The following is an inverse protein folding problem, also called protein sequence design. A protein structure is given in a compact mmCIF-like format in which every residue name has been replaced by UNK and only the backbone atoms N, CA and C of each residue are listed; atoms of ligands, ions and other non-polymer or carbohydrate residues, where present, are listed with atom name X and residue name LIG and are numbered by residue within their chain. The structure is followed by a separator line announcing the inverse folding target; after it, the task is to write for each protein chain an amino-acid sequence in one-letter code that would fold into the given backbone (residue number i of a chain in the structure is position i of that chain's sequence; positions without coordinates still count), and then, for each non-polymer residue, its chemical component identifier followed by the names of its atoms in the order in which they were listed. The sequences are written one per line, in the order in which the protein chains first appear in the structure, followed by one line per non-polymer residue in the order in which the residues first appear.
data_IF_103076605870
#
_entry.id   IF_103076605870
#
_cell.length_a   1.000
_cell.length_b   1.000
_cell.length_c   1.000
_cell.angle_alpha   90.00
_cell.angle_beta   90.00
_cell.angle_gamma   90.00
#
_symmetry.space_group_name_H-M   'P 1'
#
loop_
_entity.id
_entity.type
_entity.pdbx_description
1 polymer ?
#
# COMPACT_ATOMS: atom_id res chain seq x y z
N UNK A 1 -11.22 -21.93 29.39
CA UNK A 1 -11.86 -22.61 28.35
C UNK A 1 -11.03 -22.33 27.37
N UNK A 2 -10.45 -23.59 26.56
CA UNK A 2 -9.26 -23.30 26.16
C UNK A 2 -9.84 -23.47 24.24
N UNK A 3 -10.06 -21.85 23.26
CA UNK A 3 -10.83 -22.18 21.97
C UNK A 3 -9.48 -22.59 21.35
N UNK A 4 -10.09 -23.85 20.76
CA UNK A 4 -8.71 -24.59 19.38
C UNK A 4 -9.25 -23.74 18.81
N UNK A 5 -8.43 -22.73 18.04
CA UNK A 5 -8.39 -22.01 16.89
C UNK A 5 -7.96 -22.99 15.67
N UNK A 6 -9.88 -23.75 14.63
CA UNK A 6 -9.05 -24.25 13.56
C UNK A 6 -8.71 -23.01 12.70
N UNK A 7 -7.39 -23.33 12.03
CA UNK A 7 -6.66 -22.53 11.26
C UNK A 7 -6.89 -22.61 9.72
N UNK A 8 -8.02 -23.48 9.74
CA UNK A 8 -7.84 -24.39 8.28
C UNK A 8 -8.92 -23.81 7.09
N UNK A 9 -9.59 -22.50 7.76
CA UNK A 9 -10.82 -21.81 6.86
C UNK A 9 -10.17 -20.71 5.99
N UNK A 10 -9.00 -20.11 6.05
CA UNK A 10 -8.07 -18.87 5.12
C UNK A 10 -6.81 -19.64 5.03
N UNK A 11 -6.47 -19.49 3.75
CA UNK A 11 -4.87 -19.69 3.27
C UNK A 11 -4.18 -18.73 2.84
N UNK A 12 -3.25 -17.90 3.50
CA UNK A 12 -2.38 -16.71 3.59
C UNK A 12 -1.02 -17.37 3.19
N UNK A 13 -0.48 -16.95 1.95
CA UNK A 13 0.45 -17.04 1.25
C UNK A 13 1.14 -15.71 0.94
N UNK A 14 2.44 -15.58 1.13
CA UNK A 14 3.43 -13.99 1.07
C UNK A 14 4.57 -14.93 0.20
N UNK A 15 4.74 -13.67 -0.85
CA UNK A 15 5.44 -14.05 -1.70
C UNK A 15 6.29 -12.89 -1.47
N UNK A 16 8.27 -12.33 -1.95
CA UNK A 16 8.85 -11.62 -1.96
C UNK A 16 9.70 -11.94 -3.43
N UNK A 17 9.60 -11.00 -4.29
CA UNK A 17 10.56 -10.78 -5.41
C UNK A 17 11.11 -9.89 -5.54
N UNK A 18 12.74 -9.38 -6.20
CA UNK A 18 13.39 -8.52 -5.66
C UNK A 18 14.42 -8.29 -6.85
N UNK A 19 14.52 -7.41 -7.30
CA UNK A 19 15.82 -6.74 -8.41
C UNK A 19 14.78 -7.12 -9.94
N UNK A 20 13.54 -7.30 -10.28
CA UNK A 20 12.63 -7.25 -11.01
C UNK A 20 13.28 -6.31 -11.86
N UNK A 21 13.32 -6.08 -13.44
CA UNK A 21 12.77 -5.08 -14.62
C UNK A 21 11.14 -5.03 -13.98
N UNK A 22 10.91 -3.84 -14.78
CA UNK A 22 9.37 -3.47 -14.76
C UNK A 22 8.52 -4.22 -15.69
N UNK A 23 9.08 -4.94 -17.35
CA UNK A 23 8.36 -6.11 -17.52
C UNK A 23 8.11 -6.94 -16.84
N UNK A 24 9.11 -7.65 -15.93
CA UNK A 24 8.86 -8.85 -15.26
C UNK A 24 7.29 -8.46 -14.35
N UNK A 25 7.67 -7.46 -13.37
CA UNK A 25 6.19 -7.28 -12.56
C UNK A 25 5.34 -7.25 -13.53
N UNK A 26 5.37 -6.25 -14.96
CA UNK A 26 4.39 -6.34 -15.76
C UNK A 26 3.30 -7.89 -15.90
N UNK A 27 4.03 -8.81 -16.68
CA UNK A 27 4.11 -9.78 -16.56
C UNK A 27 3.77 -10.63 -15.65
N UNK A 28 4.25 -10.43 -14.17
CA UNK A 28 3.96 -11.30 -13.02
C UNK A 28 2.61 -10.64 -12.54
N UNK A 29 2.20 -9.66 -12.89
CA UNK A 29 0.84 -8.93 -12.82
C UNK A 29 -0.29 -9.80 -13.56
N UNK A 30 0.18 -9.26 -14.84
CA UNK A 30 -0.67 -10.12 -15.35
C UNK A 30 -1.65 -11.26 -15.97
N UNK A 31 -0.85 -12.26 -15.23
CA UNK A 31 -0.94 -13.42 -14.93
C UNK A 31 -1.40 -13.77 -13.80
N UNK A 32 -2.25 -12.96 -13.10
CA UNK A 32 -3.33 -13.07 -11.89
C UNK A 32 -4.27 -12.06 -12.56
N UNK A 33 -5.69 -13.22 -11.99
CA UNK A 33 -6.83 -13.34 -12.83
C UNK A 33 -7.93 -11.76 -11.98
N UNK A 34 -7.72 -11.23 -11.13
CA UNK A 34 -7.88 -10.06 -10.48
C UNK A 34 -6.76 -9.46 -9.51
N UNK A 35 -5.69 -8.74 -9.93
CA UNK A 35 -4.96 -8.30 -9.25
C UNK A 35 -5.61 -6.87 -8.19
N UNK A 36 -5.34 -6.58 -7.13
CA UNK A 36 -4.97 -5.40 -6.46
C UNK A 36 -3.78 -5.45 -5.91
N UNK A 37 -3.37 -4.21 -7.20
CA UNK A 37 -2.38 -3.61 -7.12
C UNK A 37 -1.66 -2.75 -6.54
N UNK A 38 -0.93 -2.01 -5.22
CA UNK A 38 -0.93 -1.32 -4.55
C UNK A 38 0.69 -0.88 -5.01
N UNK A 39 0.75 0.56 -5.37
CA UNK A 39 1.61 1.07 -5.63
C UNK A 39 1.78 2.84 -4.53
N UNK A 40 3.03 2.99 -4.60
CA UNK A 40 3.40 4.07 -3.50
C UNK A 40 3.45 5.19 -4.71
N UNK A 41 2.27 6.26 -5.23
CA UNK A 41 2.26 7.40 -6.14
C UNK A 41 2.56 8.27 -5.64
N UNK A 42 2.04 9.13 -4.56
CA UNK A 42 2.12 10.31 -4.05
C UNK A 42 3.43 10.52 -3.06
N UNK A 43 4.37 11.11 -3.05
CA UNK A 43 5.57 11.36 -2.08
C UNK A 43 5.11 12.05 -0.84
N UNK A 44 5.36 12.44 0.23
CA UNK A 44 5.46 13.31 1.27
C UNK A 44 5.77 14.49 1.04
N UNK A 45 6.04 15.02 -0.76
CA UNK A 45 6.13 16.54 -1.09
C UNK A 45 5.09 16.70 -2.04
N UNK A 46 4.15 15.84 -2.15
CA UNK A 46 2.99 15.88 -3.63
C UNK A 46 3.28 14.89 -4.63
N UNK A 47 2.55 15.11 -5.71
CA UNK A 47 2.30 14.26 -6.40
C UNK A 47 3.46 14.77 -7.58
N UNK A 48 4.38 13.93 -8.10
CA UNK A 48 5.52 14.27 -9.17
C UNK A 48 4.58 14.05 -10.07
N UNK A 49 5.33 14.94 -11.20
CA UNK A 49 5.09 15.18 -12.88
C UNK A 49 5.68 13.62 -13.23
N UNK A 50 6.88 13.78 -13.08
CA UNK A 50 7.98 12.51 -13.32
C UNK A 50 7.57 11.06 -12.96
N UNK A 51 7.44 11.35 -12.07
CA UNK A 51 6.58 10.17 -11.45
C UNK A 51 5.34 9.26 -11.60
N UNK A 52 4.42 10.07 -12.18
CA UNK A 52 3.29 9.84 -12.69
C UNK A 52 3.43 9.68 -14.13
N UNK A 53 4.74 10.06 -14.71
CA UNK A 53 4.61 9.91 -15.98
C UNK A 53 5.21 8.57 -16.18
N UNK A 54 6.08 7.77 -15.17
CA UNK A 54 7.07 6.69 -15.14
C UNK A 54 5.58 5.94 -14.87
N UNK A 55 5.00 5.55 -14.12
CA UNK A 55 4.19 5.11 -13.58
C UNK A 55 3.11 4.57 -14.46
N UNK A 56 2.40 5.59 -14.78
CA UNK A 56 1.57 5.72 -16.45
C UNK A 56 2.49 4.94 -17.18
N UNK A 57 3.32 5.10 -18.19
CA UNK A 57 3.34 4.49 -19.06
C UNK A 57 4.42 3.04 -18.94
N UNK A 58 4.53 2.47 -18.14
CA UNK A 58 5.59 1.56 -17.31
C UNK A 58 5.04 0.60 -17.06
N UNK A 59 3.54 1.12 -16.18
CA UNK A 59 3.66 -0.17 -15.45
C UNK A 59 1.56 0.37 -15.31
N UNK A 60 1.37 1.09 -14.96
CA UNK A 60 -0.26 1.26 -14.79
C UNK A 60 -1.13 1.08 -16.56
N UNK A 61 -1.07 1.45 -17.42
CA UNK A 61 -0.91 1.18 -19.04
C UNK A 61 -0.82 0.09 -19.42
N UNK A 62 0.39 -0.23 -19.54
CA UNK A 62 1.00 -1.95 -20.05
C UNK A 62 -0.02 -2.65 -19.14
N UNK A 63 0.18 -2.39 -17.67
CA UNK A 63 -0.81 -3.95 -17.32
C UNK A 63 -2.40 -3.73 -17.48
N UNK A 64 -3.18 -2.70 -17.41
CA UNK A 64 -4.39 -2.42 -18.03
C UNK A 64 -4.80 -2.38 -19.12
N UNK A 65 -4.11 -2.66 -20.13
CA UNK A 65 -4.47 -3.76 -21.60
C UNK A 65 -4.29 -4.88 -21.39
N UNK A 66 -3.08 -5.42 -20.63
CA UNK A 66 -3.24 -7.01 -20.81
C UNK A 66 -3.91 -7.39 -19.40
N UNK A 67 -4.50 -6.65 -18.52
CA UNK A 67 -5.26 -7.45 -16.98
C UNK A 67 -6.36 -6.30 -16.82
N UNK A 68 -7.14 -6.12 -17.72
CA UNK A 68 -8.51 -5.78 -17.33
C UNK A 68 -9.35 -5.66 -16.60
N UNK A 69 -9.08 -6.79 -15.54
CA UNK A 69 -9.31 -6.82 -14.09
C UNK A 69 -8.89 -6.18 -12.99
N UNK A 70 -7.41 -5.60 -13.18
CA UNK A 70 -6.37 -5.17 -12.16
C UNK A 70 -7.38 -4.01 -12.22
N UNK A 71 -6.69 -3.75 -10.57
CA UNK A 71 -7.37 -2.50 -9.94
C UNK A 71 -5.98 -1.89 -8.95
N UNK A 72 -5.76 -0.79 -9.51
CA UNK A 72 -4.39 -0.13 -9.18
C UNK A 72 -4.66 0.60 -7.70
N UNK A 73 -4.62 0.52 -6.53
CA UNK A 73 -4.55 1.06 -5.01
C UNK A 73 -3.34 2.23 -5.56
N UNK A 74 -3.48 3.46 -5.35
CA UNK A 74 -2.66 4.49 -5.30
C UNK A 74 -2.35 5.61 -4.26
N UNK A 75 -0.88 5.17 -3.35
CA UNK A 75 -1.28 4.98 -2.16
C UNK A 75 -0.65 6.87 -2.44
N UNK A 76 -1.27 7.17 -1.24
CA UNK A 76 -0.67 8.87 -0.98
C UNK A 76 0.13 8.85 0.53
N UNK A 77 1.09 9.06 0.31
CA UNK A 77 2.39 8.92 1.11
C UNK A 77 2.23 10.60 2.01
N UNK A 78 1.70 11.68 1.47
CA UNK A 78 1.55 13.07 2.10
C UNK A 78 1.44 12.85 3.81
N UNK A 79 1.08 12.03 4.03
CA UNK A 79 1.22 11.86 6.44
C UNK A 79 2.01 11.93 6.81
N UNK A 80 3.28 10.91 5.76
CA UNK A 80 4.47 10.59 5.83
C UNK A 80 5.53 11.96 6.31
N UNK A 81 5.06 13.10 5.98
CA UNK A 81 5.75 14.40 5.95
C UNK A 81 6.00 14.49 7.48
N UNK A 82 4.96 14.68 8.08
CA UNK A 82 4.91 14.50 9.90
C UNK A 82 6.18 13.69 10.19
N UNK A 83 6.60 13.09 9.87
CA UNK A 83 7.94 12.25 10.37
C UNK A 83 9.55 13.00 10.11
N UNK A 84 9.36 14.18 9.58
CA UNK A 84 10.15 14.60 8.89
C UNK A 84 9.73 16.41 9.23
N UNK A 85 8.83 16.78 9.33
CA UNK A 85 8.71 17.82 10.09
C UNK A 85 7.50 18.44 10.52
N UNK A 86 7.65 18.61 12.15
CA UNK A 86 6.77 18.64 13.06
C UNK A 86 5.32 20.02 12.39
N UNK A 87 5.55 20.53 11.37
CA UNK A 87 4.76 21.54 10.79
C UNK A 87 3.94 20.52 10.01
N UNK A 88 3.97 19.37 9.72
CA UNK A 88 3.33 18.48 8.80
C UNK A 88 2.39 17.69 9.44
N UNK A 89 1.43 17.04 9.49
CA UNK A 89 0.56 16.36 9.98
C UNK A 89 0.08 14.66 9.86
N UNK A 90 -0.02 13.89 10.53
CA UNK A 90 -0.37 11.96 10.12
C UNK A 90 -1.55 12.71 9.36
N UNK A 91 -2.37 13.29 9.34
CA UNK A 91 -4.15 14.06 8.62
C UNK A 91 -3.70 14.41 7.40
N UNK A 92 -2.62 14.91 7.10
CA UNK A 92 -2.54 15.53 5.83
C UNK A 92 -2.67 14.70 4.69
N UNK A 93 -3.06 15.18 3.75
CA UNK A 93 -3.38 14.01 2.35
C UNK A 93 -3.34 15.49 1.23
N UNK A 94 -2.89 14.51 -0.08
CA UNK A 94 -2.82 15.51 -1.16
C UNK A 94 -4.19 15.85 -1.86
N UNK A 95 -4.67 17.01 -2.74
CA UNK A 95 -5.78 17.10 -2.76
C UNK A 95 -6.62 16.16 -4.37
N UNK A 96 -5.05 16.04 -4.68
CA UNK A 96 -5.25 15.23 -6.20
C UNK A 96 -5.59 13.75 -5.63
N UNK A 97 -5.51 13.19 -4.61
CA UNK A 97 -5.93 12.16 -4.33
C UNK A 97 -7.64 12.57 -4.51
N UNK A 98 -8.33 13.61 -4.22
CA UNK A 98 -9.48 13.56 -4.44
C UNK A 98 -10.38 13.42 -5.72
N UNK A 99 -9.21 14.09 -6.69
CA UNK A 99 -9.73 14.12 -8.25
C UNK A 99 -9.31 12.28 -8.55
N UNK A 100 -8.62 11.61 -7.70
CA UNK A 100 -8.45 10.70 -9.02
C UNK A 100 -9.45 9.49 -8.07
N UNK A 101 -10.31 10.03 -6.37
CA UNK A 101 -11.07 9.42 -6.60
C UNK A 101 -12.68 9.59 -6.99
N UNK A 102 -12.55 10.88 -7.78
CA UNK A 102 -13.44 11.36 -8.83
C UNK A 102 -14.12 10.61 -9.85
N UNK A 103 -12.82 10.21 -10.38
CA UNK A 103 -12.50 9.22 -12.00
C UNK A 103 -13.41 8.06 -11.74
N UNK A 104 -14.36 8.08 -12.40
CA UNK A 104 -15.36 6.93 -12.87
C UNK A 104 -15.15 5.30 -12.70
N UNK A 105 -13.73 5.42 -12.87
CA UNK A 105 -13.70 4.07 -13.26
C UNK A 105 -12.83 3.54 -11.99
N UNK A 106 -13.71 2.40 -12.10
CA UNK A 106 -13.26 1.34 -10.58
C UNK A 106 -12.05 0.45 -10.61
N UNK A 107 -11.09 0.99 -11.58
CA UNK A 107 -9.98 -0.11 -11.76
C UNK A 107 -9.15 1.15 -11.03
N UNK A 108 -9.05 2.44 -10.78
CA UNK A 108 -8.18 3.03 -10.06
C UNK A 108 -8.79 3.77 -9.32
N UNK A 109 -8.13 3.50 -8.44
CA UNK A 109 -8.46 3.77 -6.61
C UNK A 109 -7.22 5.18 -5.65
N UNK A 110 -7.61 5.54 -5.14
CA UNK A 110 -6.53 6.12 -4.26
C UNK A 110 -6.57 5.59 -2.72
N UNK A 111 -6.11 5.70 -1.54
CA UNK A 111 -5.41 5.27 -0.54
C UNK A 111 -4.40 6.17 -0.29
N UNK A 112 -5.15 6.83 1.26
CA UNK A 112 -4.53 7.77 2.00
C UNK A 112 -3.53 7.35 3.25
N UNK A 113 -2.48 7.48 3.55
CA UNK A 113 -1.44 6.94 4.37
C UNK A 113 -2.17 7.26 5.85
N UNK A 114 -2.87 9.12 5.69
CA UNK A 114 -3.40 9.55 6.86
C UNK A 114 -4.56 8.53 6.94
N UNK A 115 -5.30 8.01 6.27
CA UNK A 115 -6.22 7.11 6.90
C UNK A 115 -6.02 6.01 7.14
N UNK A 116 -5.18 5.48 6.98
CA UNK A 116 -3.86 4.30 7.69
C UNK A 116 -3.38 4.54 9.02
N UNK A 117 -2.81 5.65 9.25
CA UNK A 117 -2.53 6.31 10.71
C UNK A 117 -3.83 6.52 11.44
N UNK A 118 -5.07 6.86 10.78
CA UNK A 118 -6.19 7.20 11.57
C UNK A 118 -6.28 5.98 12.15
N UNK A 119 -6.56 4.85 11.48
CA UNK A 119 -6.75 3.28 12.04
C UNK A 119 -5.49 2.60 12.93
N UNK A 120 -4.67 3.29 12.94
CA UNK A 120 -3.54 2.90 13.59
C UNK A 120 -3.84 3.10 15.20
N UNK A 121 -4.24 4.84 15.18
CA UNK A 121 -4.68 4.95 16.41
C UNK A 121 -5.84 4.47 17.20
N UNK A 122 -6.37 4.42 16.27
CA UNK A 122 -8.30 3.96 16.68
C UNK A 122 -8.11 2.12 17.02
N UNK A 123 -6.97 1.37 16.62
CA UNK A 123 -7.22 -0.26 16.74
C UNK A 123 -7.20 0.04 18.46
N UNK A 124 -7.85 -0.51 18.97
CA UNK A 124 -8.22 -0.73 20.93
C UNK A 124 -8.29 -2.19 20.59
N UNK A 125 -8.54 -3.01 20.10
CA UNK A 125 -8.56 -4.10 20.26
C UNK A 125 -7.66 -5.11 21.01
N UNK A 126 -7.98 -5.55 22.34
CA UNK A 126 -6.97 -5.72 23.26
C UNK A 126 -5.43 -7.38 22.18
N UNK A 127 -6.18 -7.99 21.70
CA UNK A 127 -5.64 -8.65 21.38
C UNK A 127 -4.47 -8.43 20.09
N UNK A 128 -4.94 -7.49 19.50
CA UNK A 128 -4.70 -6.99 18.24
C UNK A 128 -3.24 -5.99 18.51
N UNK A 129 -3.80 -5.60 19.71
CA UNK A 129 -2.46 -4.49 20.50
C UNK A 129 -1.55 -4.77 20.91
N UNK A 130 -1.91 -6.01 21.72
CA UNK A 130 -1.31 -6.93 22.51
C UNK A 130 -0.42 -7.86 21.34
N UNK A 131 -0.66 -8.39 20.04
CA UNK A 131 0.05 -8.86 18.91
C UNK A 131 1.09 -7.97 18.27
N UNK A 132 0.80 -6.80 18.04
CA UNK A 132 1.34 -5.96 17.19
C UNK A 132 2.53 -4.97 18.13
N UNK A 133 2.16 -4.96 19.36
CA UNK A 133 3.20 -4.39 20.09
C UNK A 133 4.46 -5.55 19.84
N UNK A 134 4.26 -6.73 20.30
CA UNK A 134 5.36 -7.96 20.73
C UNK A 134 5.71 -8.19 18.92
N UNK A 135 4.96 -7.96 18.15
CA UNK A 135 5.79 -8.15 16.31
C UNK A 135 6.36 -7.09 16.06
N UNK A 136 6.29 -6.19 16.62
CA UNK A 136 6.72 -4.89 16.25
C UNK A 136 8.35 -4.59 16.83
N UNK A 137 8.50 -5.49 18.00
CA UNK A 137 9.94 -5.75 18.58
C UNK A 137 10.66 -6.47 17.54
N UNK A 138 10.29 -6.88 16.18
CA UNK A 138 11.08 -8.19 15.98
C UNK A 138 12.52 -7.26 15.08
N UNK A 139 13.91 -7.90 15.73
CA UNK A 139 14.98 -7.43 14.77
C UNK A 139 15.24 -6.45 13.68
N UNK A 140 14.01 -7.41 12.61
CA UNK A 140 14.23 -6.86 11.64
C UNK A 140 13.85 -5.76 10.83
N UNK A 141 12.60 -5.61 11.62
CA UNK A 141 11.47 -4.74 11.48
C UNK A 141 12.46 -3.12 11.89
N UNK A 142 13.25 -3.05 13.09
CA UNK A 142 13.62 -2.08 13.64
C UNK A 142 14.77 -1.71 13.25
N UNK A 143 15.50 -2.72 12.35
CA UNK A 143 16.55 -2.59 11.81
C UNK A 143 16.69 -1.63 10.50
N UNK A 144 15.36 -1.89 9.73
CA UNK A 144 15.27 -1.52 8.21
C UNK A 144 15.91 0.11 8.55
N UNK A 145 15.33 0.80 9.38
CA UNK A 145 15.37 2.24 9.48
C UNK A 145 16.35 3.19 10.23
N UNK A 146 17.29 2.15 11.10
CA UNK A 146 17.94 2.34 12.01
C UNK A 146 19.04 3.58 11.85
N UNK A 147 19.55 3.38 10.58
CA UNK A 147 20.36 4.48 9.47
C UNK A 147 19.64 5.76 9.33
N UNK A 148 18.70 6.19 8.97
CA UNK A 148 18.06 7.41 9.14
C UNK A 148 18.49 8.18 10.11
N UNK A 149 18.43 9.83 9.23
CA UNK A 149 19.23 10.55 10.61
C UNK A 149 18.27 11.09 11.48
N UNK A 150 18.38 11.16 12.70
CA UNK A 150 17.85 11.54 14.13
C UNK A 150 16.94 12.91 13.75
N UNK A 151 15.21 13.16 13.68
CA UNK A 151 14.73 14.10 13.26
C UNK A 151 14.46 14.97 14.71
N UNK A 152 14.83 13.73 15.78
CA UNK A 152 14.33 14.55 17.34
C UNK A 152 12.80 14.96 17.27
N UNK A 153 11.80 14.29 16.72
CA UNK A 153 10.33 14.23 16.48
C UNK A 153 10.04 12.74 17.20
N UNK A 154 9.36 12.72 18.25
CA UNK A 154 9.17 11.34 18.91
C UNK A 154 8.16 11.31 18.32
N UNK A 155 7.49 10.00 18.40
CA UNK A 155 6.71 9.01 17.93
C UNK A 155 5.07 9.87 18.26
N UNK A 156 5.46 9.99 20.17
CA UNK A 156 4.26 10.38 20.94
C UNK A 156 3.86 11.88 19.87
N UNK A 157 4.69 12.32 19.94
CA UNK A 157 3.99 13.87 18.99
C UNK A 157 3.18 13.96 17.90
N UNK A 158 3.85 12.80 17.20
CA UNK A 158 3.40 12.67 15.75
C UNK A 158 1.62 12.39 16.19
N UNK A 159 1.37 11.08 16.83
CA UNK A 159 0.04 10.57 17.50
C UNK A 159 -0.54 10.98 18.73
N UNK A 160 0.05 12.03 18.94
CA UNK A 160 -0.39 12.60 20.46
C UNK A 160 -0.80 11.85 21.23
N UNK A 161 0.39 11.02 22.02
CA UNK A 161 0.10 10.34 23.08
C UNK A 161 -1.44 8.68 22.53
N UNK A 162 -2.07 8.88 21.69
CA UNK A 162 -3.36 8.37 21.34
C UNK A 162 -3.12 7.35 20.15
N UNK A 163 -2.12 6.14 20.28
CA UNK A 163 -2.41 4.78 19.80
C UNK A 163 -1.12 3.76 20.71
N UNK A 164 -2.59 2.87 20.74
CA UNK A 164 -1.58 1.96 22.05
C UNK A 164 -0.86 0.43 21.27
N UNK A 165 -1.47 0.74 20.11
CA UNK A 165 0.03 0.13 19.24
C UNK A 165 1.03 0.46 19.45
N UNK A 166 1.59 1.29 19.47
CA UNK A 166 3.02 2.26 19.35
C UNK A 166 3.35 2.93 21.33
N UNK A 167 2.59 2.55 22.05
CA UNK A 167 2.92 2.89 23.02
C UNK A 167 4.35 2.72 24.01
N UNK A 168 5.30 1.74 23.26
CA UNK A 168 6.64 1.03 23.64
C UNK A 168 7.22 1.88 22.66
N UNK A 169 6.97 2.52 21.88
CA UNK A 169 7.63 3.71 20.82
C UNK A 169 7.36 5.15 20.98
N UNK A 170 6.47 5.12 21.90
CA UNK A 170 6.07 6.69 22.06
C UNK A 170 7.52 7.68 22.43
N UNK A 171 8.50 7.33 22.85
CA UNK A 171 9.62 8.48 23.37
C UNK A 171 11.38 7.87 21.82
N UNK A 172 10.65 7.25 20.82
CA UNK A 172 11.24 7.51 19.91
C UNK A 172 11.78 8.05 18.88
N UNK A 173 12.49 8.29 18.25
CA UNK A 173 12.87 8.86 17.06
C UNK A 173 11.50 8.30 15.90
N UNK A 174 11.01 8.88 15.59
CA UNK A 174 9.22 9.06 14.46
C UNK A 174 10.77 8.40 12.70
N UNK A 175 11.78 9.22 12.55
CA UNK A 175 12.23 8.87 11.80
C UNK A 175 13.20 7.24 11.63
N UNK A 176 13.84 7.15 13.09
CA UNK A 176 14.44 6.08 12.99
C UNK A 176 13.72 5.21 13.24
N UNK A 177 12.55 4.91 13.79
CA UNK A 177 10.93 4.01 13.64
C UNK A 177 10.13 4.50 12.70
N UNK A 178 10.78 4.33 11.55
CA UNK A 178 10.04 4.87 10.31
C UNK A 178 9.65 3.54 9.63
N UNK A 179 10.00 2.01 9.79
CA UNK A 179 10.28 1.01 9.23
C UNK A 179 9.03 -0.02 9.67
N UNK A 180 8.71 0.56 11.38
CA UNK A 180 7.84 -0.09 12.22
C UNK A 180 6.93 0.40 11.22
N UNK A 181 6.21 2.04 11.38
CA UNK A 181 4.92 2.48 10.80
C UNK A 181 4.89 2.26 9.49
N UNK A 182 6.18 1.91 8.52
CA UNK A 182 6.00 1.54 6.90
C UNK A 182 5.22 -0.34 6.81
N UNK A 183 6.44 -1.06 7.88
CA UNK A 183 5.19 -2.35 7.95
C UNK A 183 4.04 -2.33 8.59
N UNK A 184 3.71 -1.58 9.55
CA UNK A 184 2.23 -1.50 9.93
C UNK A 184 1.28 -1.45 8.81
N UNK A 185 1.59 -0.11 8.14
CA UNK A 185 1.16 0.53 6.95
C UNK A 185 0.70 -0.69 6.44
N UNK A 186 1.83 -1.47 5.94
CA UNK A 186 1.34 -2.59 4.72
C UNK A 186 0.63 -3.72 5.23
N UNK A 187 0.69 -3.94 6.42
CA UNK A 187 -0.56 -4.90 7.07
C UNK A 187 -1.89 -4.37 7.16
N UNK A 188 -1.99 -3.10 7.24
CA UNK A 188 -3.40 -2.57 7.17
C UNK A 188 -3.60 -1.96 5.90
N UNK A 189 -3.02 -1.83 4.67
CA UNK A 189 -3.57 -1.87 3.25
C UNK A 189 -4.23 -3.24 2.99
N UNK A 190 -3.06 -4.12 3.32
CA UNK A 190 -3.95 -5.65 3.05
C UNK A 190 -5.25 -5.98 3.95
N UNK A 191 -5.12 -5.15 5.04
CA UNK A 191 -6.52 -5.50 5.62
C UNK A 191 -7.40 -4.79 5.26
N UNK A 192 -7.91 -3.95 4.62
CA UNK A 192 -8.19 -2.74 3.78
C UNK A 192 -8.51 -3.66 2.61
N UNK A 193 -7.99 -3.62 1.50
CA UNK A 193 -7.96 -4.21 0.39
C UNK A 193 -9.00 -5.75 0.44
N UNK A 194 -8.23 -6.56 1.32
CA UNK A 194 -9.18 -8.38 1.98
C UNK A 194 -10.65 -7.67 2.28
N UNK A 195 -10.82 -6.71 3.35
CA UNK A 195 -11.96 -6.55 3.67
C UNK A 195 -12.97 -6.21 2.85
N UNK A 196 -12.32 -5.06 1.89
CA UNK A 196 -13.17 -4.63 0.93
C UNK A 196 -13.59 -5.84 -0.60
N UNK A 197 -12.90 -6.62 -0.94
CA UNK A 197 -12.95 -7.64 -1.77
C UNK A 197 -14.26 -8.89 -0.98
N UNK A 198 -13.61 -9.01 0.15
CA UNK A 198 -14.21 -10.31 0.41
C UNK A 198 -15.76 -9.28 1.09
N UNK A 199 -16.25 -8.59 1.45
CA UNK A 199 -17.37 -7.99 1.46
C UNK A 199 -18.27 -8.60 0.00
N UNK A 200 -17.71 -8.63 -1.01
CA UNK A 200 -18.24 -9.70 -2.24
C UNK A 200 -17.98 -10.83 -1.72
N UNK A 201 -19.32 -11.69 -1.25
CA UNK A 201 -19.24 -13.19 -0.93
C UNK A 201 -18.89 -14.27 -1.67
N UNK A 202 -19.32 -13.82 -2.91
CA UNK A 202 -18.33 -14.35 -4.12
C UNK A 202 -16.93 -14.92 -4.22
N UNK A 203 -16.40 -13.89 -3.63
CA UNK A 203 -14.98 -14.01 -3.93
C UNK A 203 -14.09 -14.68 -3.32
N UNK A 204 -13.77 -15.97 -3.52
CA UNK A 204 -12.73 -17.12 -3.08
C UNK A 204 -10.99 -17.03 -2.70
N UNK A 205 -11.02 -16.06 -3.89
CA UNK A 205 -8.93 -15.78 -4.30
C UNK A 205 -9.24 -14.36 -4.32
N UNK A 206 -8.34 -13.64 -3.18
CA UNK A 206 -7.54 -12.47 -3.54
C UNK A 206 -6.17 -12.49 -3.43
N UNK A 207 -5.91 -11.98 -4.25
CA UNK A 207 -4.65 -11.45 -5.06
C UNK A 207 -4.43 -9.74 -4.97
N UNK A 208 -3.09 -9.58 -3.89
CA UNK A 208 -2.60 -8.23 -3.81
C UNK A 208 -1.26 -8.41 -4.26
N UNK A 209 -0.62 -7.21 -5.02
CA UNK A 209 0.46 -6.93 -5.05
C UNK A 209 0.99 -5.43 -4.60
N UNK A 210 2.07 -5.50 -4.38
CA UNK A 210 2.78 -4.30 -3.90
C UNK A 210 3.79 -4.54 -4.88
N UNK A 211 3.16 -3.40 -5.60
CA UNK A 211 4.71 -3.18 -6.98
C UNK A 211 5.65 -2.38 -6.69
N UNK A 212 6.90 -2.65 -6.02
CA UNK A 212 7.82 -1.32 -5.19
C UNK A 212 8.65 -1.61 -5.59
N UNK A 213 9.23 0.24 -5.55
CA UNK A 213 10.30 0.39 -5.85
C UNK A 213 11.51 -0.01 -5.67
N UNK A 214 12.70 -0.31 -6.27
CA UNK A 214 13.96 -0.72 -5.69
C UNK A 214 13.92 -1.27 -4.01
N UNK A 215 14.47 -0.90 -3.20
CA UNK A 215 14.76 -1.45 -2.00
C UNK A 215 13.60 -1.40 -0.79
N UNK A 216 12.43 -0.93 -1.26
CA UNK A 216 11.14 -0.52 -0.38
C UNK A 216 10.73 -1.98 0.24
N UNK A 217 11.01 -2.86 -0.17
CA UNK A 217 10.38 -4.70 0.08
C UNK A 217 11.35 -4.76 1.54
N UNK A 218 12.32 -4.20 2.02
CA UNK A 218 13.10 -4.57 2.91
C UNK A 218 12.26 -4.50 4.01
N UNK A 219 11.56 -3.59 3.82
CA UNK A 219 10.35 -3.45 5.97
C UNK A 219 9.50 -4.13 5.47
N UNK A 220 9.48 -5.33 4.67
CA UNK A 220 8.53 -6.25 4.85
C UNK A 220 8.83 -8.32 5.25
N UNK A 221 9.96 -7.93 4.11
CA UNK A 221 10.44 -9.07 4.19
C UNK A 221 11.82 -9.86 5.57
N UNK A 222 11.60 -10.71 5.88
CA UNK A 222 12.45 -11.81 6.82
C UNK A 222 12.77 -12.81 6.57
N UNK A 223 13.60 -13.64 6.63
CA UNK A 223 13.55 -14.88 7.27
C UNK A 223 12.55 -15.69 7.44
N UNK A 224 12.07 -15.29 8.32
CA UNK A 224 11.19 -16.76 9.50
C UNK A 224 9.43 -16.11 9.06
N UNK A 225 9.11 -15.60 7.84
CA UNK A 225 7.66 -15.22 7.04
C UNK A 225 6.91 -14.40 7.86
N UNK A 226 7.50 -13.01 8.63
CA UNK A 226 7.02 -12.62 10.05
C UNK A 226 5.70 -11.95 9.14
N UNK A 227 5.87 -11.12 7.86
CA UNK A 227 4.82 -10.66 7.63
C UNK A 227 3.75 -11.68 7.23
N UNK A 228 3.73 -12.76 6.40
CA UNK A 228 2.92 -13.83 6.14
C UNK A 228 1.79 -13.69 7.42
N UNK A 229 2.94 -14.57 8.63
CA UNK A 229 2.05 -14.74 9.81
C UNK A 229 1.17 -13.46 10.43
N UNK A 230 2.03 -12.43 10.49
CA UNK A 230 0.56 -11.14 11.17
C UNK A 230 -0.41 -10.74 10.09
N UNK A 231 0.10 -10.74 8.69
CA UNK A 231 -1.63 -11.06 8.21
C UNK A 231 -2.45 -12.58 8.25
N UNK A 232 -2.31 -13.33 8.31
CA UNK A 232 -3.10 -14.65 8.86
C UNK A 232 -3.50 -14.48 10.22
N UNK A 233 -2.55 -13.94 11.67
CA UNK A 233 -3.71 -13.33 12.51
C UNK A 233 -4.61 -12.05 12.16
N UNK A 234 -3.98 -11.30 11.70
CA UNK A 234 -5.72 -9.89 11.21
C UNK A 234 -6.45 -10.60 10.58
N UNK A 235 -5.84 -11.59 9.36
CA UNK A 235 -6.97 -11.71 8.53
C UNK A 235 -8.41 -13.09 9.52
N UNK A 236 -7.70 -13.61 10.21
CA UNK A 236 -8.28 -14.76 10.86
C UNK A 236 -9.43 -14.03 12.07
N UNK A 237 -8.93 -12.95 12.91
CA UNK A 237 -9.50 -11.91 13.27
C UNK A 237 -10.69 -11.62 12.09
N UNK A 238 -10.70 -11.00 10.83
CA UNK A 238 -11.54 -10.49 10.55
C UNK A 238 -12.56 -11.94 9.77
N UNK A 239 -12.32 -12.85 9.89
CA UNK A 239 -12.95 -13.86 9.39
C UNK A 239 -13.93 -14.16 10.28
N UNK A 240 -13.73 -14.49 11.85
CA UNK A 240 -14.67 -14.14 12.53
C UNK A 240 -15.57 -13.65 12.68
N UNK A 241 -15.30 -12.48 12.23
CA UNK A 241 -16.81 -11.17 12.25
C UNK A 241 -17.31 -11.34 10.37
N UNK A 242 -16.60 -11.71 9.59
CA UNK A 242 -17.69 -11.79 8.36
C UNK A 242 -18.01 -13.40 8.29
N UNK A 243 -17.50 -14.31 9.11
CA UNK A 243 -18.26 -15.65 8.56
C UNK A 243 -18.23 -16.00 7.15
N UNK A 244 -16.91 -15.81 6.44
CA UNK A 244 -16.47 -16.60 5.46
C UNK A 244 -15.87 -17.67 5.35
N UNK A 245 -16.33 -19.02 4.04
CA UNK A 245 -15.71 -19.91 4.57
C UNK A 245 -15.38 -20.07 3.26
N UNK A 246 -13.77 -20.73 3.56
CA UNK A 246 -12.61 -21.15 2.53
C UNK A 246 -11.78 -19.80 1.40
N UNK A 247 -11.36 -18.79 1.81
CA UNK A 247 -10.73 -17.59 1.47
C UNK A 247 -9.09 -17.85 1.26
N UNK A 248 -9.02 -17.85 -0.39
CA UNK A 248 -7.47 -18.05 -0.34
C UNK A 248 -6.74 -16.32 -0.36
N UNK A 249 -5.85 -16.08 -0.06
CA UNK A 249 -4.94 -15.10 0.27
C UNK A 249 -4.23 -14.83 -0.53
N UNK A 250 -3.22 -14.42 -1.42
CA UNK A 250 -2.08 -13.99 -1.80
C UNK A 250 -1.74 -12.98 -2.10
N UNK A 251 -0.43 -12.35 -1.50
CA UNK A 251 -0.05 -11.40 -1.17
C UNK A 251 1.55 -11.80 -1.68
N UNK A 252 1.84 -11.18 -3.21
CA UNK A 252 3.27 -10.73 -3.77
C UNK A 252 3.94 -9.47 -3.39
N UNK A 253 5.63 -8.85 -3.17
CA UNK A 253 5.85 -8.16 -3.00
C UNK A 253 6.66 -7.87 -4.63
N UNK A 254 6.41 -7.30 -5.43
CA UNK A 254 7.17 -7.11 -6.39
C UNK A 254 8.16 -5.99 -6.71
N UNK A 255 9.50 -6.20 -6.18
CA UNK A 255 10.49 -5.17 -6.24
C UNK A 255 11.40 -4.79 -7.50
N UNK A 256 10.89 -3.48 -7.80
CA UNK A 256 11.62 -3.13 -9.77
C UNK A 256 12.32 -2.09 -9.55
N UNK A 257 13.67 -2.29 -10.28
CA UNK A 257 14.53 -1.41 -10.35
C UNK A 257 14.09 0.10 -10.70
N UNK A 258 14.02 0.97 -10.63
CA UNK A 258 14.07 2.38 -11.01
C UNK A 258 15.42 3.49 -10.50
N UNK A 259 15.51 3.69 -11.51
CA UNK A 259 17.23 4.44 -11.60
C UNK A 259 18.06 3.76 -11.82
N UNK A 260 19.25 5.02 -11.27
CA UNK A 260 20.45 4.01 -10.84
C UNK A 260 20.72 3.84 -9.60
N UNK A 261 20.21 4.51 -8.57
CA UNK A 261 20.60 4.05 -7.30
C UNK A 261 19.42 3.55 -6.36
N UNK A 262 19.71 2.49 -5.44
CA UNK A 262 18.89 1.63 -4.67
C UNK A 262 17.26 2.64 -4.08
N UNK A 263 18.24 3.79 -3.55
CA UNK A 263 17.24 4.93 -2.91
C UNK A 263 16.20 6.09 -3.50
N UNK A 264 16.61 5.50 -5.22
CA UNK A 264 15.72 6.68 -6.12
C UNK A 264 14.12 5.88 -5.99
N UNK A 265 13.19 6.98 -6.16
CA UNK A 265 11.86 6.17 -5.90
C UNK A 265 11.04 7.35 -6.75
N UNK A 266 10.35 6.82 -8.04
CA UNK A 266 8.87 7.24 -8.37
C UNK A 266 8.59 8.82 -7.88
N UNK A 267 7.62 8.14 -7.14
CA UNK A 267 7.00 8.81 -6.32
C UNK A 267 7.90 10.32 -5.17
N UNK A 268 9.41 10.14 -5.27
CA UNK A 268 9.84 11.10 -5.19
C UNK A 268 11.13 12.22 -6.24
N UNK A 269 10.52 11.62 -7.07
CA UNK A 269 11.55 11.92 -8.49
C UNK A 269 11.61 13.65 -8.29
N UNK A 270 12.67 13.90 -8.84
CA UNK A 270 12.70 15.35 -9.30
C UNK A 270 12.00 16.38 -10.25
N UNK A 271 11.61 17.71 -9.90
CA UNK A 271 11.02 18.37 -11.00
C UNK A 271 9.79 18.61 -10.26
N UNK A 272 8.63 19.24 -11.28
CA UNK A 272 7.15 19.69 -11.08
C UNK A 272 6.34 18.85 -10.38
N UNK A 273 5.76 19.70 -9.35
CA UNK A 273 4.43 19.31 -8.54
C UNK A 273 3.47 19.60 -9.05
N UNK A 274 2.91 18.34 -9.59
CA UNK A 274 1.06 18.08 -10.58
C UNK A 274 0.53 19.01 -9.17
N UNK A 275 -0.35 20.00 -9.41
CA UNK A 275 -1.40 20.24 -8.85
C UNK A 275 -2.70 19.81 -8.98
N UNK A 276 -3.68 19.67 -8.40
CA UNK A 276 -5.13 19.41 -8.45
C UNK A 276 -6.09 19.23 -9.49
N UNK A 277 -5.78 20.53 -10.14
CA UNK A 277 -6.18 21.60 -11.10
C UNK A 277 -5.43 20.95 -12.69
N UNK A 278 -4.39 20.85 -12.78
CA UNK A 278 -3.82 19.79 -14.12
C UNK A 278 -3.99 17.91 -13.44
N UNK A 279 -4.53 17.32 -12.98
CA UNK A 279 -4.56 16.32 -13.46
C UNK A 279 -5.77 15.85 -13.96
N UNK A 280 -5.61 15.17 -14.96
CA UNK A 280 -7.21 14.15 -15.96
C UNK A 280 -6.93 12.86 -15.79
N UNK A 281 -7.80 12.16 -15.86
CA UNK A 281 -7.87 10.15 -16.14
C UNK A 281 -6.38 9.97 -16.69
N UNK A 282 -6.38 10.68 -18.21
CA UNK A 282 -5.46 10.45 -19.12
C UNK A 282 -4.04 10.31 -18.30
N UNK A 283 -3.89 11.31 -17.78
CA UNK A 283 -2.62 11.80 -17.17
C UNK A 283 -1.88 10.06 -16.05
N UNK A 284 -3.17 9.93 -15.45
CA UNK A 284 -3.06 8.28 -14.98
C UNK A 284 -3.23 7.39 -15.46
N UNK A 285 -3.70 6.52 -16.26
CA UNK A 285 -4.27 5.40 -17.11
C UNK A 285 -3.36 5.39 -18.62
N UNK A 286 -3.03 6.67 -19.07
CA UNK A 286 -2.94 7.16 -20.75
C UNK A 286 -3.31 6.74 -21.57
N UNK A 287 -4.77 6.66 -21.58
CA UNK A 287 -5.72 6.66 -22.42
C UNK A 287 -7.22 7.14 -22.01
N UNK A 288 -7.73 8.12 -23.31
CA UNK A 288 -9.00 8.28 -22.81
C UNK A 288 -10.19 6.86 -22.99
N UNK A 289 -11.15 6.86 -22.07
CA UNK A 289 -11.84 6.09 -22.26
C UNK A 289 -13.37 7.12 -22.70
N UNK A 290 -14.08 6.73 -23.95
CA UNK A 290 -15.53 7.19 -23.76
C UNK A 290 -16.72 6.88 -23.02
N UNK A 291 -16.98 7.95 -22.41
CA UNK A 291 -18.15 7.97 -21.43
C UNK A 291 -18.61 6.42 -21.48
N UNK A 292 -19.49 6.10 -22.56
CA UNK A 292 -19.88 4.96 -22.86
C UNK A 292 -19.26 3.75 -22.95
N UNK A 293 -17.76 3.48 -23.16
CA UNK A 293 -17.15 2.49 -23.06
C UNK A 293 -16.69 1.99 -21.17
N UNK A 294 -17.41 2.80 -20.48
CA UNK A 294 -17.22 2.91 -18.41
C UNK A 294 -18.47 2.48 -18.54
N UNK A 295 -19.61 2.44 -19.31
CA UNK A 295 -20.77 1.93 -19.37
C UNK A 295 -20.95 0.58 -19.18
N UNK A 296 -20.60 0.42 -20.91
CA UNK A 296 -20.35 -1.02 -21.19
C UNK A 296 -19.33 -2.17 -20.86
N UNK A 297 -18.07 -1.87 -20.65
CA UNK A 297 -16.65 -2.27 -19.97
C UNK A 297 -16.15 -3.07 -21.28
N UNK A 298 -16.67 -2.36 -22.53
CA UNK A 298 -15.71 -2.57 -23.71
C UNK A 298 -14.82 -1.37 -24.24
N UNK A 299 -13.41 -1.88 -24.70
CA UNK A 299 -12.46 -0.73 -25.00
C UNK A 299 -12.15 -0.64 -26.49
N UNK A 300 -12.51 0.74 -26.62
CA UNK A 300 -12.15 1.52 -28.01
C UNK A 300 -10.65 2.41 -27.64
N UNK A 301 -9.63 1.41 -28.38
CA UNK A 301 -8.66 2.09 -28.41
C UNK A 301 -8.46 3.02 -30.08
N UNK A 302 -8.57 4.32 -29.68
CA UNK A 302 -7.95 5.48 -30.60
C UNK A 302 -6.51 5.33 -30.72
N UNK A 303 -5.66 4.31 -31.79
CA UNK A 303 -4.26 5.15 -31.86
C UNK A 303 -3.92 5.91 -32.21
N UNK A 304 -3.32 7.22 -31.59
CA UNK A 304 -2.62 8.81 -32.37
C UNK A 304 -3.36 9.41 -32.87
N UNK A 305 -3.89 10.40 -31.82
CA UNK A 305 -3.48 11.85 -32.43
C UNK A 305 -2.48 13.16 -31.57
#
# INVERSE_FOLDING_TARGET
MSATFSFDKCHVEVEFMDGLSTEQVITSICQLSNPQVIIWYIGCYGLKKAGVQFYKDFLISPVLRQSVKATFWLVDLTAWGAFKNLQCSIRNFNSCCNEIERFLDKQIKCIKSAKIFKKIQEISEKDLVDYFRRALHRRFISKASKHFPNKNICIKEIFSDNCPILSDWYNHDANKSYSILQYLEGCLLVDEIFMEQAANREVTDIQIVFALPNDEIKYYRDKKNSFQKDIRFLISKRHEILNIKNIRLQVKFLAFKYGFQPHERPYNASGKVLKNDQLSYEDVVGYARNKEEILRGEFIYAPNL
#
